data_IF_199603365393
#
_entry.id   IF_199603365393
#
_cell.length_a   1.000
_cell.length_b   1.000
_cell.length_c   1.000
_cell.angle_alpha   90.00
_cell.angle_beta   90.00
_cell.angle_gamma   90.00
#
_symmetry.space_group_name_H-M   'P 1'
#
loop_
_entity.id
_entity.type
_entity.pdbx_description
1 polymer ?
#
# COMPACT_ATOMS: atom_id res chain seq x y z
N UNK A 1 -13.54 -21.08 -6.15
CA UNK A 1 -13.63 -20.07 -6.10
C UNK A 1 -13.65 -19.09 -7.74
N UNK A 2 -14.46 -17.85 -7.65
CA UNK A 2 -14.58 -17.10 -8.64
C UNK A 2 -13.84 -15.86 -9.34
N UNK A 3 -13.40 -16.27 -10.60
CA UNK A 3 -11.97 -15.48 -11.04
C UNK A 3 -12.48 -14.12 -11.07
N UNK A 4 -13.61 -13.97 -11.73
CA UNK A 4 -14.09 -12.54 -12.16
C UNK A 4 -14.91 -11.58 -10.70
N UNK A 5 -15.19 -12.36 -10.18
CA UNK A 5 -15.53 -11.76 -8.76
C UNK A 5 -14.41 -11.27 -7.89
N UNK A 6 -13.25 -12.23 -7.83
CA UNK A 6 -12.04 -11.69 -7.43
C UNK A 6 -11.37 -10.57 -8.04
N UNK A 7 -10.99 -10.80 -9.47
CA UNK A 7 -10.76 -9.52 -10.25
C UNK A 7 -11.61 -8.51 -9.85
N UNK A 8 -12.59 -8.35 -9.54
CA UNK A 8 -13.86 -7.03 -9.62
C UNK A 8 -13.54 -7.02 -8.22
N UNK A 9 -14.10 -7.49 -7.37
CA UNK A 9 -13.04 -7.38 -5.87
C UNK A 9 -11.92 -6.48 -5.63
N UNK A 10 -10.56 -6.98 -6.81
CA UNK A 10 -9.00 -6.30 -6.59
C UNK A 10 -8.89 -4.88 -6.90
N UNK A 11 -10.38 -4.61 -8.16
CA UNK A 11 -10.42 -3.18 -8.92
C UNK A 11 -11.25 -2.51 -7.74
N UNK A 12 -12.28 -2.97 -7.02
CA UNK A 12 -13.51 -2.02 -5.90
C UNK A 12 -12.61 -1.68 -5.03
N UNK A 13 -11.78 -2.76 -4.26
CA UNK A 13 -10.66 -2.26 -2.93
C UNK A 13 -9.29 -1.53 -3.67
N UNK A 14 -9.04 -0.83 -4.68
CA UNK A 14 -8.70 0.07 -5.29
C UNK A 14 -6.94 -0.39 -5.32
N UNK A 15 -6.53 -1.23 -5.16
CA UNK A 15 -5.28 -1.92 -5.25
C UNK A 15 -4.57 -1.75 -6.23
N UNK A 16 -4.65 -1.45 -7.73
CA UNK A 16 -3.88 -0.83 -8.69
C UNK A 16 -3.70 0.13 -8.36
N UNK A 17 -4.37 1.48 -7.53
CA UNK A 17 -3.73 2.56 -7.38
C UNK A 17 -2.57 3.00 -6.86
N UNK A 18 -2.35 1.48 -6.05
CA UNK A 18 -0.59 2.04 -5.40
C UNK A 18 0.36 1.00 -5.85
N UNK A 19 -0.68 -0.34 -6.13
CA UNK A 19 -0.02 -1.88 -6.14
C UNK A 19 0.41 -1.57 -7.74
N UNK A 20 1.54 -2.63 -8.26
CA UNK A 20 1.58 -2.95 -9.45
C UNK A 20 0.96 -4.56 -9.56
N UNK A 21 0.17 -4.88 -10.65
CA UNK A 21 0.05 -6.40 -10.85
C UNK A 21 0.10 -6.68 -11.97
N UNK A 22 0.78 -7.47 -12.31
CA UNK A 22 1.22 -8.08 -13.64
C UNK A 22 1.94 -6.59 -14.51
N UNK A 23 1.50 -6.29 -15.43
CA UNK A 23 1.63 -4.98 -16.32
C UNK A 23 0.75 -3.53 -15.76
N UNK A 24 0.00 -3.63 -14.71
CA UNK A 24 -0.82 -3.00 -14.78
C UNK A 24 -0.41 -2.06 -12.87
N UNK A 25 -1.10 -0.98 -12.99
CA UNK A 25 -0.99 -0.52 -11.53
C UNK A 25 0.21 0.46 -11.33
N UNK A 26 -0.01 1.09 -10.45
CA UNK A 26 0.93 2.16 -9.59
C UNK A 26 2.27 1.06 -9.21
N UNK A 27 3.92 2.15 -8.89
CA UNK A 27 4.45 2.01 -8.24
C UNK A 27 4.94 2.67 -6.57
N UNK A 28 3.37 2.79 -6.05
CA UNK A 28 3.65 3.27 -4.85
C UNK A 28 3.74 2.59 -3.60
N UNK A 29 3.26 1.38 -3.79
CA UNK A 29 3.08 0.10 -2.79
C UNK A 29 4.00 -1.01 -3.58
N UNK A 30 4.29 -2.01 -2.68
CA UNK A 30 4.85 -3.26 -3.15
C UNK A 30 4.14 -4.08 -3.90
N UNK A 31 5.10 -4.49 -5.46
CA UNK A 31 4.77 -5.40 -6.66
C UNK A 31 4.13 -6.70 -5.90
N UNK A 32 2.45 -6.46 -6.26
CA UNK A 32 1.86 -7.82 -5.70
C UNK A 32 1.77 -9.13 -6.86
N UNK A 33 2.67 -9.15 -7.87
CA UNK A 33 2.97 -9.81 -9.09
C UNK A 33 3.30 -11.51 -8.70
N UNK A 34 4.22 -11.78 -7.79
CA UNK A 34 4.27 -12.74 -7.08
C UNK A 34 4.10 -12.87 -5.84
N UNK A 35 3.57 -11.86 -5.07
CA UNK A 35 3.61 -11.83 -4.11
C UNK A 35 3.28 -13.42 -2.80
N UNK A 36 2.30 -14.18 -3.46
CA UNK A 36 1.62 -15.41 -2.98
C UNK A 36 3.32 -17.09 -2.88
N UNK A 37 4.39 -16.23 -3.95
CA UNK A 37 5.41 -16.93 -3.26
C UNK A 37 6.31 -16.92 -2.33
N UNK A 38 6.35 -15.68 -1.36
CA UNK A 38 6.21 -15.13 -0.28
C UNK A 38 5.55 -15.09 0.62
N UNK A 39 4.14 -15.33 0.95
CA UNK A 39 3.04 -14.68 1.68
C UNK A 39 1.75 -15.85 1.49
N UNK A 40 1.72 -16.46 2.79
CA UNK A 40 0.39 -17.04 2.64
C UNK A 40 -0.66 -16.34 2.83
N UNK A 41 -1.99 -17.27 2.15
CA UNK A 41 -3.11 -16.27 2.19
C UNK A 41 -3.10 -15.36 3.67
N UNK A 42 -3.24 -16.09 5.20
CA UNK A 42 -3.38 -15.49 6.19
C UNK A 42 -3.32 -14.18 6.33
N UNK A 43 -1.73 -14.61 5.83
CA UNK A 43 -0.51 -13.06 5.67
C UNK A 43 -1.01 -11.84 5.09
N UNK A 44 -1.66 -12.09 3.93
CA UNK A 44 -1.80 -11.35 2.74
C UNK A 44 -3.52 -10.94 3.18
N UNK A 45 -4.00 -11.38 3.78
CA UNK A 45 -5.73 -10.87 4.59
C UNK A 45 -4.81 -10.27 5.85
N UNK A 46 -4.22 -10.62 6.35
CA UNK A 46 -3.82 -9.72 7.89
C UNK A 46 -3.21 -8.46 7.25
N UNK A 47 -2.17 -7.96 5.93
CA UNK A 47 -1.92 -7.20 5.51
C UNK A 47 -2.60 -6.03 4.89
N UNK A 48 -3.92 -6.65 4.93
CA UNK A 48 -5.32 -5.82 3.81
C UNK A 48 -5.61 -4.66 4.81
N UNK A 49 -6.00 -6.34 6.12
CA UNK A 49 -7.07 -5.50 7.46
C UNK A 49 -6.58 -4.71 8.40
N UNK A 50 -5.09 -5.34 8.71
CA UNK A 50 -4.08 -4.44 9.28
C UNK A 50 -3.11 -3.81 8.81
N UNK A 51 -2.93 -2.72 8.12
CA UNK A 51 -1.80 -2.45 7.04
C UNK A 51 -0.41 -2.04 7.29
N UNK A 52 -0.84 -1.74 8.79
CA UNK A 52 -0.13 -1.24 10.32
C UNK A 52 0.71 -2.06 10.90
N UNK A 53 0.24 -3.24 11.29
CA UNK A 53 1.00 -4.15 11.64
C UNK A 53 2.70 -5.00 11.21
N UNK A 54 2.43 -4.85 10.31
CA UNK A 54 4.16 -5.25 9.74
C UNK A 54 4.16 -4.09 8.58
N UNK A 55 5.34 -3.18 8.66
CA UNK A 55 5.92 -2.27 7.94
C UNK A 55 7.06 -2.55 7.29
N UNK A 56 7.12 -2.33 6.19
CA UNK A 56 8.50 -2.62 4.75
C UNK A 56 9.06 -1.27 5.22
N UNK A 57 10.41 -1.33 5.66
CA UNK A 57 11.08 -0.01 6.13
C UNK A 57 10.99 0.83 4.36
N UNK A 58 10.65 0.22 3.05
CA UNK A 58 11.47 0.17 1.94
C UNK A 58 10.17 1.50 1.32
N UNK A 59 8.90 0.95 1.90
CA UNK A 59 7.37 1.63 1.63
C UNK A 59 6.64 2.31 2.93
N UNK A 60 7.85 2.77 3.83
CA UNK A 60 7.23 3.00 5.33
C UNK A 60 7.30 5.07 4.86
N UNK A 61 6.23 5.60 5.85
CA UNK A 61 6.38 6.96 5.60
C UNK A 61 7.07 7.57 6.85
N UNK A 62 7.55 8.54 6.45
CA UNK A 62 8.16 9.40 7.78
C UNK A 62 7.48 10.47 8.30
N UNK A 63 7.56 10.97 9.40
CA UNK A 63 7.16 11.74 9.94
C UNK A 63 7.99 12.94 10.54
N UNK A 64 7.88 14.05 10.37
CA UNK A 64 8.90 15.24 10.26
C UNK A 64 8.16 16.48 11.15
N UNK A 65 8.91 16.63 12.66
CA UNK A 65 8.03 17.39 13.67
C UNK A 65 8.96 18.66 13.38
N UNK A 66 7.86 20.14 13.29
CA UNK A 66 8.42 21.48 12.67
C UNK A 66 8.80 21.70 14.47
N UNK A 67 9.57 22.96 14.49
CA UNK A 67 10.09 23.85 16.34
C UNK A 67 8.94 24.02 16.34
N UNK A 68 8.17 24.80 15.76
CA UNK A 68 6.67 25.05 15.71
C UNK A 68 5.51 23.68 16.35
N UNK A 69 6.11 23.10 16.62
CA UNK A 69 4.92 21.92 17.03
C UNK A 69 4.12 20.86 15.26
N UNK A 70 4.29 22.16 14.51
CA UNK A 70 3.41 21.36 13.44
C UNK A 70 4.07 19.73 13.09
N UNK A 71 3.30 18.63 12.74
CA UNK A 71 3.98 17.47 12.14
C UNK A 71 3.92 17.65 10.73
N UNK A 72 4.15 17.00 9.77
CA UNK A 72 4.24 16.54 8.57
C UNK A 72 4.75 14.88 8.71
N UNK A 73 3.50 13.99 7.87
CA UNK A 73 3.90 12.54 7.72
C UNK A 73 3.67 12.52 6.50
N UNK A 74 4.51 12.38 5.69
CA UNK A 74 4.73 11.11 4.17
C UNK A 74 5.75 10.63 3.70
N UNK A 75 5.85 10.41 2.56
CA UNK A 75 6.89 9.31 1.65
C UNK A 75 8.42 10.52 1.81
N UNK A 76 9.17 9.80 2.02
CA UNK A 76 10.51 11.06 1.83
C UNK A 76 11.04 10.44 0.51
N UNK A 77 10.29 11.89 -0.31
CA UNK A 77 10.73 11.76 -1.84
C UNK A 77 12.22 12.40 -2.23
N UNK A 78 12.92 13.07 -1.28
CA UNK A 78 13.81 14.17 -1.73
C UNK A 78 14.00 14.38 -0.29
N UNK A 79 15.96 14.06 -0.28
CA UNK A 79 16.68 15.12 1.03
C UNK A 79 17.70 15.37 0.01
N UNK A 80 18.02 16.46 0.61
CA UNK A 80 19.78 17.65 0.28
C UNK A 80 19.98 17.78 2.01
N UNK A 81 21.38 18.15 2.01
CA UNK A 81 21.60 18.80 3.12
C UNK A 81 20.56 19.80 3.77
N UNK A 82 20.07 20.55 2.67
CA UNK A 82 19.03 22.01 3.86
C UNK A 82 17.60 20.99 3.86
N UNK A 83 17.15 20.66 3.07
CA UNK A 83 15.82 20.43 2.61
C UNK A 83 15.39 19.30 2.63
N UNK A 84 14.37 18.52 3.17
CA UNK A 84 13.57 17.63 3.07
C UNK A 84 11.98 17.90 1.90
N UNK A 85 11.82 16.47 1.37
CA UNK A 85 11.08 16.67 0.51
C UNK A 85 9.63 15.34 0.78
N UNK A 86 8.56 15.64 1.19
CA UNK A 86 7.54 15.12 1.65
C UNK A 86 6.84 14.37 0.89
N UNK A 87 5.56 13.81 0.28
CA UNK A 87 4.91 13.56 -0.19
C UNK A 87 3.64 12.71 0.64
N UNK A 88 2.81 13.49 1.22
CA UNK A 88 1.68 12.76 2.47
C UNK A 88 0.56 11.71 1.52
N UNK A 89 0.33 12.24 0.28
CA UNK A 89 -0.54 11.34 -0.84
C UNK A 89 -0.10 10.80 -1.53
N UNK A 90 0.59 9.64 -1.56
CA UNK A 90 0.84 8.53 -3.01
C UNK A 90 -0.16 8.93 -4.30
N UNK A 91 -1.58 9.16 -4.06
CA UNK A 91 -2.38 9.32 -5.38
C UNK A 91 -2.01 10.81 -5.64
N UNK A 92 -1.73 11.20 -5.31
CA UNK A 92 -1.39 13.18 -5.10
C UNK A 92 -0.03 13.40 -5.78
N UNK A 93 0.79 12.83 -7.29
CA UNK A 93 2.13 13.18 -6.58
C UNK A 93 2.56 14.31 -6.76
N UNK A 94 1.78 15.47 -6.97
CA UNK A 94 2.10 16.75 -7.33
C UNK A 94 2.01 17.60 -6.24
N UNK A 95 1.68 16.92 -4.88
CA UNK A 95 0.86 17.81 -3.97
C UNK A 95 1.84 17.60 -2.55
N UNK A 96 3.50 17.66 -3.12
CA UNK A 96 5.05 17.43 -2.47
C UNK A 96 5.19 18.99 -1.40
N UNK A 97 5.55 18.48 -0.22
CA UNK A 97 5.61 19.31 0.82
C UNK A 97 7.33 19.53 0.80
N UNK A 98 7.97 20.34 0.39
CA UNK A 98 9.33 20.78 0.92
C UNK A 98 9.39 21.74 2.08
N UNK A 99 10.50 21.03 3.13
CA UNK A 99 10.81 21.69 4.43
C UNK A 99 12.18 21.90 4.88
N UNK A 100 12.17 22.87 5.25
CA UNK A 100 13.79 23.05 5.25
C UNK A 100 14.50 23.03 6.49
N UNK A 101 15.05 21.91 6.65
CA UNK A 101 16.14 21.13 7.67
C UNK A 101 16.16 22.04 9.15
N UNK A 102 16.60 23.58 8.83
CA UNK A 102 16.55 24.80 9.88
C UNK A 102 15.11 24.68 10.95
N UNK A 103 14.22 24.24 10.26
CA UNK A 103 12.94 24.50 10.78
C UNK A 103 12.37 23.22 11.31
N UNK A 104 13.04 21.92 11.09
CA UNK A 104 13.01 20.51 11.74
C UNK A 104 13.27 20.36 13.24
N UNK A 105 12.31 19.82 13.98
CA UNK A 105 12.88 19.43 15.39
C UNK A 105 13.37 18.08 15.65
N UNK A 106 12.41 16.96 14.77
CA UNK A 106 12.28 15.67 14.76
C UNK A 106 12.49 14.96 13.18
N UNK A 107 12.95 13.69 13.13
CA UNK A 107 12.39 13.01 12.12
C UNK A 107 12.53 11.39 12.64
N UNK A 108 11.75 10.75 11.96
CA UNK A 108 11.39 9.43 12.69
C UNK A 108 10.49 8.58 11.79
N UNK A 109 10.85 7.16 11.50
CA UNK A 109 9.95 6.41 10.78
C UNK A 109 8.17 6.45 11.34
N UNK A 110 7.47 6.58 10.27
CA UNK A 110 5.95 6.46 10.85
C UNK A 110 5.48 5.32 10.92
N UNK A 111 4.86 4.95 12.13
CA UNK A 111 4.30 3.45 12.76
C UNK A 111 3.26 3.10 11.65
N UNK A 112 2.74 4.36 10.78
CA UNK A 112 0.54 3.78 10.24
C UNK A 112 1.88 3.59 8.34
N UNK A 113 0.65 2.62 8.22
CA UNK A 113 1.31 2.58 6.61
C UNK A 113 0.49 3.61 6.53
N UNK A 114 1.58 3.51 4.74
CA UNK A 114 0.85 4.64 3.60
C UNK A 114 -0.30 4.06 2.82
N UNK A 115 -0.59 2.78 3.16
CA UNK A 115 -1.79 1.46 2.83
C UNK A 115 -3.14 1.89 3.87
N UNK A 116 -3.93 2.06 3.04
CA UNK A 116 -5.16 2.60 3.81
C UNK A 116 -6.14 1.57 4.58
N UNK A 117 -6.55 1.93 5.63
CA UNK A 117 -7.87 0.66 6.24
C UNK A 117 -8.49 0.64 6.02
N UNK A 118 -9.69 -0.56 6.04
CA UNK A 118 -10.58 -0.20 5.29
C UNK A 118 -11.14 -0.48 3.50
N UNK A 119 -10.19 -0.98 3.20
CA UNK A 119 -10.42 -1.22 1.80
C UNK A 119 -11.83 -2.25 0.96
N UNK A 120 -11.63 -3.08 2.06
CA UNK A 120 -12.28 -4.85 1.73
C UNK A 120 -13.47 -4.35 2.49
N UNK A 121 -13.99 -3.22 3.58
CA UNK A 121 -14.92 -3.15 4.37
C UNK A 121 -16.23 -3.51 3.48
N UNK A 122 -16.53 -2.95 2.22
CA UNK A 122 -17.22 -2.89 1.57
C UNK A 122 -17.69 -4.44 1.24
N UNK A 123 -16.98 -5.39 0.99
CA UNK A 123 -16.80 -6.79 0.26
C UNK A 123 -17.46 -7.80 1.22
N UNK A 124 -18.46 -8.93 0.83
CA UNK A 124 -19.11 -9.54 1.27
C UNK A 124 -17.39 -10.37 1.35
N UNK A 125 -17.77 -11.67 2.51
CA UNK A 125 -16.81 -12.77 2.81
C UNK A 125 -16.70 -13.47 1.47
N UNK A 126 -17.26 -13.57 0.83
CA UNK A 126 -16.94 -14.32 -0.50
C UNK A 126 -16.36 -13.74 -1.67
N UNK A 127 -16.59 -12.46 -1.78
CA UNK A 127 -15.87 -11.53 -2.55
C UNK A 127 -14.00 -11.79 -1.61
N UNK A 128 -14.23 -10.99 -0.70
CA UNK A 128 -12.64 -11.45 -0.18
C UNK A 128 -11.87 -12.88 -0.12
N UNK A 129 -12.82 -13.72 -0.08
CA UNK A 129 -11.91 -14.86 -0.62
C UNK A 129 -11.46 -14.82 -1.62
N UNK A 130 -12.18 -14.75 -3.09
CA UNK A 130 -12.30 -14.65 -4.31
C UNK A 130 -11.27 -13.42 -4.53
N UNK A 131 -11.00 -12.76 -3.95
CA UNK A 131 -9.74 -11.03 -4.08
C UNK A 131 -8.64 -11.95 -3.83
N UNK A 132 -8.86 -12.64 -2.72
CA UNK A 132 -7.25 -13.39 -2.07
C UNK A 132 -6.72 -14.47 -3.06
N UNK A 133 -8.24 -15.45 -3.78
CA UNK A 133 -7.37 -16.22 -4.90
C UNK A 133 -6.93 -15.86 -6.16
N UNK A 134 -7.65 -14.80 -6.28
CA UNK A 134 -7.09 -13.80 -7.74
C UNK A 134 -5.51 -13.38 -7.38
N UNK A 135 -5.41 -12.78 -6.16
CA UNK A 135 -4.07 -12.27 -5.89
C UNK A 135 -2.70 -13.88 -5.71
N UNK A 136 -3.29 -14.25 -5.38
CA UNK A 136 -2.52 -16.13 -5.41
C UNK A 136 -1.90 -16.52 -6.11
N UNK A 137 -3.30 -16.21 -7.75
CA UNK A 137 -2.94 -16.61 -8.70
C UNK A 137 -2.42 -15.94 -9.88
N UNK A 138 -2.04 -14.75 -8.98
CA UNK A 138 -0.93 -14.19 -9.99
C UNK A 138 -2.07 -13.07 -11.29
N UNK A 139 -3.48 -13.47 -11.17
CA UNK A 139 -4.33 -13.07 -11.98
C UNK A 139 -4.63 -14.09 -13.31
N UNK A 140 -3.65 -15.05 -12.89
CA UNK A 140 -3.90 -16.33 -13.92
C UNK A 140 -5.63 -17.19 -13.65
N UNK A 141 -6.40 -17.14 -14.95
CA UNK A 141 -7.51 -17.60 -15.05
C UNK A 141 -7.44 -19.08 -14.42
N UNK A 142 -6.63 -19.72 -15.14
CA UNK A 142 -6.33 -21.11 -15.07
C UNK A 142 -5.53 -21.47 -13.78
N UNK A 143 -5.77 -20.80 -12.79
CA UNK A 143 -4.78 -21.21 -11.67
C UNK A 143 -5.93 -22.31 -10.83
N UNK A 144 -5.89 -23.17 -10.57
CA UNK A 144 -6.05 -24.53 -9.31
C UNK A 144 -7.45 -23.79 -8.87
N UNK A 145 -7.03 -22.48 -8.14
CA UNK A 145 -8.06 -22.09 -7.11
C UNK A 145 -9.53 -21.63 -8.12
N UNK A 146 -9.68 -21.71 -9.15
CA UNK A 146 -10.65 -21.10 -10.41
C UNK A 146 -11.13 -22.88 -11.04
N UNK A 147 -10.93 -23.79 -10.31
CA UNK A 147 -11.22 -24.93 -11.52
C UNK A 147 -11.93 -25.90 -10.67
N UNK A 148 -12.99 -25.60 -10.84
CA UNK A 148 -14.21 -26.85 -10.27
C UNK A 148 -14.79 -27.37 -11.10
#
# INVERSE_FOLDING_TARGET
RNYERGRQAFVDAQCLACHRFGREGGGVGPDLTAVSSRFARRDLLESIVEPSKVLSQQFENTTVTLKDGESITGRLVEETPETLVLLPNPLQPDAKIRVEKKKVASKSASKISPMPTNLVDGLSREEILDLLAFIESSGRRQHPSFQQ
#
